data_IF_418244839237
#
_entry.id   IF_418244839237
#
_cell.length_a   1.000
_cell.length_b   1.000
_cell.length_c   1.000
_cell.angle_alpha   90.00
_cell.angle_beta   90.00
_cell.angle_gamma   90.00
#
_symmetry.space_group_name_H-M   'P 1'
#
loop_
_entity.id
_entity.type
_entity.pdbx_description
1 polymer ?
#
# COMPACT_ATOMS: atom_id res chain seq x y z
N UNK A 1 -36.77 -25.15 51.07
CA UNK A 1 -37.92 -24.39 50.56
C UNK A 1 -37.41 -22.95 51.43
N UNK A 2 -37.49 -22.14 50.60
CA UNK A 2 -37.73 -21.28 49.68
C UNK A 2 -36.61 -20.17 49.89
N UNK A 3 -35.51 -19.80 49.33
CA UNK A 3 -34.81 -18.32 49.13
C UNK A 3 -35.15 -17.47 49.20
N UNK A 4 -35.07 -16.18 49.73
CA UNK A 4 -35.67 -14.78 49.92
C UNK A 4 -34.73 -14.20 48.91
N UNK A 5 -35.68 -13.83 47.68
CA UNK A 5 -34.21 -12.88 46.07
C UNK A 5 -34.64 -11.68 46.95
N UNK A 6 -33.53 -11.00 46.88
CA UNK A 6 -33.19 -9.68 47.52
C UNK A 6 -33.60 -8.75 46.03
N UNK A 7 -34.75 -7.59 46.22
CA UNK A 7 -34.77 -6.32 45.33
C UNK A 7 -33.95 -5.48 44.93
N UNK A 8 -33.53 -5.36 43.32
CA UNK A 8 -32.04 -5.08 42.92
C UNK A 8 -32.92 -3.34 42.80
N UNK A 9 -32.15 -2.81 43.81
CA UNK A 9 -32.03 -1.18 44.24
C UNK A 9 -31.64 -0.33 43.08
N UNK A 10 -32.24 0.57 41.92
CA UNK A 10 -32.05 1.63 41.61
C UNK A 10 -31.01 1.93 40.49
N UNK A 11 -31.40 1.47 39.27
CA UNK A 11 -30.60 2.23 37.75
C UNK A 11 -31.74 2.66 36.50
N UNK A 12 -33.47 2.21 37.34
CA UNK A 12 -34.07 2.82 36.61
C UNK A 12 -34.96 4.30 36.45
N UNK A 13 -35.52 4.80 36.57
CA UNK A 13 -35.74 6.42 36.96
C UNK A 13 -36.90 5.75 37.02
N UNK A 14 -37.92 5.97 38.45
CA UNK A 14 -39.11 5.46 39.23
C UNK A 14 -40.05 5.77 38.39
N UNK A 15 -40.94 5.06 38.14
CA UNK A 15 -42.30 5.08 37.36
C UNK A 15 -43.22 5.08 38.22
N UNK A 16 -43.74 5.86 38.57
CA UNK A 16 -44.80 5.57 40.33
C UNK A 16 -46.39 5.39 40.57
N UNK A 17 -46.60 4.56 39.37
CA UNK A 17 -47.75 4.29 39.19
C UNK A 17 -47.12 2.72 39.06
N UNK A 18 -45.40 1.77 38.92
CA UNK A 18 -45.36 0.25 39.19
C UNK A 18 -45.05 0.04 40.57
N UNK A 19 -44.56 1.52 41.59
CA UNK A 19 -44.17 0.87 42.69
C UNK A 19 -45.21 1.16 43.93
N UNK A 20 -46.79 2.04 43.59
CA UNK A 20 -47.49 1.62 43.73
C UNK A 20 -48.49 0.61 43.89
N UNK A 21 -48.29 -1.19 42.69
CA UNK A 21 -49.08 -1.69 42.86
C UNK A 21 -49.92 -1.81 41.82
N UNK A 22 -50.35 -0.28 41.02
CA UNK A 22 -51.19 -0.12 40.13
C UNK A 22 -51.21 -0.61 38.94
N UNK A 23 -49.78 -0.75 38.61
CA UNK A 23 -50.03 -1.73 37.30
C UNK A 23 -49.09 -2.55 37.23
N UNK A 24 -48.48 -3.93 36.73
CA UNK A 24 -48.14 -4.74 36.88
C UNK A 24 -46.61 -4.48 35.81
N UNK A 25 -45.46 -5.05 35.85
CA UNK A 25 -44.32 -4.63 34.47
C UNK A 25 -44.73 -5.54 33.33
N UNK A 26 -45.50 -6.06 33.48
CA UNK A 26 -46.23 -7.08 31.85
C UNK A 26 -47.30 -5.78 31.41
N UNK A 27 -48.11 -5.20 31.99
CA UNK A 27 -48.32 -4.13 31.20
C UNK A 27 -47.80 -2.95 30.57
N UNK A 28 -46.68 -2.54 31.55
CA UNK A 28 -45.90 -1.36 30.49
C UNK A 28 -44.92 -1.82 29.56
N UNK A 29 -44.94 -3.56 29.86
CA UNK A 29 -44.04 -4.07 28.32
C UNK A 29 -44.96 -3.77 27.67
N UNK A 30 -46.69 -4.12 27.43
CA UNK A 30 -47.50 -3.66 26.29
C UNK A 30 -47.51 -2.15 26.02
N UNK A 31 -47.06 -1.21 26.38
CA UNK A 31 -47.09 0.45 25.71
C UNK A 31 -46.12 -0.18 25.09
N UNK A 32 -44.75 -0.78 25.14
CA UNK A 32 -43.36 -0.34 24.18
C UNK A 32 -44.16 -1.34 23.14
N UNK A 33 -44.38 -0.47 21.78
CA UNK A 33 -45.07 -0.72 21.32
C UNK A 33 -43.15 -1.29 19.56
N UNK A 34 -43.75 -2.22 19.47
CA UNK A 34 -42.09 -2.82 18.18
C UNK A 34 -41.87 -1.88 17.21
N UNK A 35 -42.53 -0.78 17.12
CA UNK A 35 -42.36 0.62 16.49
C UNK A 35 -41.27 0.95 17.01
N UNK A 36 -41.75 1.41 18.87
CA UNK A 36 -41.08 2.47 18.86
C UNK A 36 -39.42 1.58 19.44
N UNK A 37 -39.25 0.63 19.69
CA UNK A 37 -38.27 -0.26 19.99
C UNK A 37 -37.27 -0.27 18.82
N UNK A 38 -37.86 -0.69 17.51
CA UNK A 38 -37.07 -0.61 16.67
C UNK A 38 -36.34 0.56 15.96
N UNK A 39 -37.31 1.67 15.93
CA UNK A 39 -36.82 3.00 15.83
C UNK A 39 -36.09 3.28 16.58
N UNK A 40 -35.78 2.90 17.95
CA UNK A 40 -34.67 3.25 19.37
C UNK A 40 -33.38 2.79 18.26
N UNK A 41 -33.67 1.44 18.54
CA UNK A 41 -32.33 0.43 17.72
C UNK A 41 -31.71 1.42 16.44
N UNK A 42 -32.95 1.30 15.65
CA UNK A 42 -32.21 2.44 14.29
C UNK A 42 -31.93 3.31 14.76
N UNK A 43 -32.37 4.82 15.45
CA UNK A 43 -31.75 5.47 16.15
C UNK A 43 -30.10 5.67 16.82
N UNK A 44 -30.07 4.47 17.76
CA UNK A 44 -29.10 4.38 18.22
C UNK A 44 -27.72 4.25 17.16
N UNK A 45 -28.10 3.15 15.96
CA UNK A 45 -27.41 2.84 15.44
C UNK A 45 -26.95 3.76 13.99
N UNK A 46 -28.45 4.81 13.78
CA UNK A 46 -27.84 5.83 13.19
C UNK A 46 -26.56 7.34 13.60
N UNK A 47 -27.01 7.05 14.95
CA UNK A 47 -25.75 8.17 15.75
C UNK A 47 -24.89 7.42 15.99
N UNK A 48 -24.44 5.70 15.87
CA UNK A 48 -23.32 5.34 16.05
C UNK A 48 -22.42 5.10 14.76
N UNK A 49 -22.83 5.04 13.68
CA UNK A 49 -22.30 5.50 12.46
C UNK A 49 -22.20 7.05 12.07
N UNK A 50 -22.73 7.97 12.24
CA UNK A 50 -22.22 9.18 12.60
C UNK A 50 -21.22 9.81 12.55
N UNK A 51 -21.04 9.02 14.21
CA UNK A 51 -20.28 9.20 15.10
C UNK A 51 -18.98 9.04 15.00
N UNK A 52 -19.08 7.65 13.76
CA UNK A 52 -17.49 6.69 13.53
C UNK A 52 -17.00 7.45 12.24
N UNK A 53 -18.25 7.93 11.49
CA UNK A 53 -18.08 9.11 10.33
C UNK A 53 -17.28 10.20 10.86
N UNK A 54 -17.70 10.93 11.96
CA UNK A 54 -17.39 12.25 12.25
C UNK A 54 -16.08 12.14 13.13
N UNK A 55 -15.34 10.88 13.21
CA UNK A 55 -13.74 11.37 13.93
C UNK A 55 -12.94 12.31 12.77
N UNK A 56 -13.57 13.27 13.05
CA UNK A 56 -12.02 14.02 12.32
C UNK A 56 -10.89 14.24 12.80
N UNK A 57 -9.79 13.38 12.24
CA UNK A 57 -8.31 13.48 13.02
C UNK A 57 -7.97 15.13 12.80
N UNK A 58 -7.93 15.70 13.75
CA UNK A 58 -7.14 16.86 13.56
C UNK A 58 -6.11 16.75 13.03
N UNK A 59 -5.63 17.60 12.32
CA UNK A 59 -4.43 17.88 11.66
C UNK A 59 -3.33 17.86 12.64
N UNK A 60 -2.37 17.04 12.75
CA UNK A 60 -1.25 17.88 14.11
C UNK A 60 -0.35 18.50 13.93
N UNK A 61 -0.30 19.28 12.23
CA UNK A 61 0.57 20.44 12.07
C UNK A 61 0.05 21.63 11.84
N UNK A 62 0.61 22.34 13.01
CA UNK A 62 0.47 23.80 12.89
C UNK A 62 1.21 24.18 11.56
N UNK A 63 0.35 24.95 10.33
CA UNK A 63 1.16 25.47 9.31
C UNK A 63 1.10 26.75 9.37
N UNK A 64 2.35 27.67 8.44
CA UNK A 64 2.32 28.89 8.61
C UNK A 64 1.79 29.83 8.09
N UNK A 65 1.26 30.13 8.26
CA UNK A 65 0.10 31.83 7.50
C UNK A 65 0.77 32.29 6.38
N UNK A 66 1.82 31.83 5.72
CA UNK A 66 2.27 32.11 4.40
C UNK A 66 2.86 31.26 4.35
N UNK A 67 3.14 30.65 2.68
CA UNK A 67 3.81 29.75 2.00
C UNK A 67 5.23 30.02 1.39
N UNK A 68 5.88 31.23 2.03
CA UNK A 68 6.89 31.47 1.16
C UNK A 68 8.09 30.68 0.99
N UNK A 69 8.30 29.52 2.36
CA UNK A 69 8.92 28.11 1.42
C UNK A 69 8.17 27.33 1.11
N UNK A 70 6.62 27.49 0.60
CA UNK A 70 6.08 26.43 0.02
C UNK A 70 4.93 25.68 0.84
N UNK A 71 4.19 25.05 0.32
CA UNK A 71 2.88 24.88 0.92
C UNK A 71 2.21 23.21 0.77
N UNK A 72 3.27 22.69 0.62
CA UNK A 72 3.06 21.37 0.13
C UNK A 72 2.21 20.79 1.15
N UNK A 73 1.30 19.80 0.33
CA UNK A 73 0.30 19.26 1.22
C UNK A 73 0.23 17.57 0.74
N UNK A 74 -0.56 16.86 1.36
CA UNK A 74 -0.91 15.58 0.87
C UNK A 74 -1.93 15.40 -0.07
N UNK A 75 -1.71 15.14 -0.97
CA UNK A 75 -3.04 14.88 -1.86
C UNK A 75 -3.90 14.20 -1.73
N UNK A 76 -4.93 14.44 -1.57
CA UNK A 76 -6.41 13.50 -1.57
C UNK A 76 -6.21 12.29 -2.41
N UNK A 77 -6.38 10.65 -1.37
CA UNK A 77 -5.72 9.49 -1.62
C UNK A 77 -6.61 9.03 -3.26
N UNK A 78 -8.04 9.82 -3.64
CA UNK A 78 -8.40 8.99 -4.99
C UNK A 78 -7.54 9.87 -6.12
N UNK A 79 -6.69 11.05 -6.10
CA UNK A 79 -6.16 11.57 -6.64
C UNK A 79 -4.56 10.94 -6.52
N UNK A 80 -4.29 10.40 -5.63
CA UNK A 80 -2.84 9.26 -5.57
C UNK A 80 -3.10 8.49 -6.52
N UNK A 81 -4.39 7.95 -6.53
CA UNK A 81 -4.46 6.56 -7.11
C UNK A 81 -4.19 6.74 -8.72
N UNK A 82 -4.35 8.01 -9.41
CA UNK A 82 -4.81 8.39 -10.68
C UNK A 82 -2.98 8.69 -11.14
N UNK A 83 -2.02 9.52 -10.20
CA UNK A 83 -0.65 9.47 -10.53
C UNK A 83 -0.12 8.05 -10.21
N UNK A 84 -0.64 7.35 -9.31
CA UNK A 84 0.35 5.95 -8.76
C UNK A 84 -0.99 5.16 -8.17
N UNK A 85 -1.10 4.63 -9.78
CA UNK A 85 -1.96 3.16 -9.66
C UNK A 85 -1.31 1.94 -8.66
N UNK A 86 -2.36 0.82 -8.59
CA UNK A 86 -1.38 -0.20 -8.07
C UNK A 86 -1.03 -1.41 -8.70
N UNK A 87 -1.37 -1.53 -9.96
CA UNK A 87 -0.26 -2.36 -11.15
C UNK A 87 0.92 -2.00 -12.10
N UNK A 88 1.56 -0.36 -11.33
CA UNK A 88 2.54 0.09 -12.00
C UNK A 88 4.02 -1.10 -11.65
N UNK A 89 5.10 -0.67 -12.07
CA UNK A 89 6.09 -1.26 -12.28
C UNK A 89 7.44 -0.96 -11.30
N UNK A 90 7.30 0.15 -10.67
CA UNK A 90 7.89 0.35 -8.94
C UNK A 90 7.07 0.71 -8.15
N UNK A 91 7.20 0.14 -6.77
CA UNK A 91 6.72 0.13 -5.99
C UNK A 91 7.08 0.89 -4.87
N UNK A 92 6.28 2.23 -4.73
CA UNK A 92 6.69 3.35 -3.69
C UNK A 92 6.34 3.22 -2.27
N UNK A 93 4.97 2.43 -2.22
CA UNK A 93 4.95 1.86 -0.72
C UNK A 93 2.73 1.27 -0.60
N UNK A 94 2.16 1.61 0.13
CA UNK A 94 0.78 1.24 0.57
C UNK A 94 0.24 2.63 0.57
N UNK A 95 -0.87 2.55 -0.42
CA UNK A 95 -1.93 4.10 -0.65
C UNK A 95 -2.89 4.20 0.47
N UNK A 96 -1.66 4.93 1.59
CA UNK A 96 -2.76 5.10 2.62
C UNK A 96 -1.68 6.34 3.73
N UNK A 97 -2.66 7.04 4.51
CA UNK A 97 -2.21 7.79 5.14
C UNK A 97 -1.97 7.25 6.48
N UNK A 98 -0.26 7.07 6.43
CA UNK A 98 -0.13 6.12 7.48
C UNK A 98 0.00 6.96 9.23
N UNK A 99 0.11 8.13 8.75
CA UNK A 99 -0.33 9.48 9.91
C UNK A 99 -1.80 9.69 10.64
N UNK A 100 -2.35 8.49 9.89
CA UNK A 100 -3.53 8.33 10.44
C UNK A 100 -4.63 7.02 9.78
N UNK A 101 -3.52 6.34 10.55
CA UNK A 101 -3.71 5.36 10.97
C UNK A 101 -4.05 5.32 12.30
N UNK A 102 -4.84 4.30 12.77
CA UNK A 102 -4.84 3.91 14.12
C UNK A 102 -3.69 3.11 15.03
N UNK A 103 -2.86 2.85 14.08
CA UNK A 103 -1.23 1.91 14.79
C UNK A 103 -0.19 3.32 14.70
N UNK A 104 -0.33 4.48 14.00
CA UNK A 104 0.77 5.08 13.79
C UNK A 104 1.31 5.72 14.96
N UNK A 105 0.92 5.65 16.06
CA UNK A 105 1.63 6.15 17.19
C UNK A 105 2.98 5.24 17.78
N UNK A 106 2.76 3.81 17.09
CA UNK A 106 3.08 2.63 17.48
C UNK A 106 4.27 2.22 16.10
N UNK A 107 5.45 2.12 17.26
CA UNK A 107 6.60 1.64 16.53
C UNK A 107 6.56 0.16 15.61
N UNK A 108 6.50 0.02 14.67
CA UNK A 108 6.29 -1.35 13.70
C UNK A 108 7.22 -1.98 14.18
N UNK A 109 6.89 -3.34 14.12
CA UNK A 109 7.55 -4.84 14.16
C UNK A 109 6.71 -5.78 13.11
N UNK A 110 7.84 -6.41 12.33
CA UNK A 110 7.58 -7.09 11.55
C UNK A 110 6.79 -8.67 12.00
N UNK A 111 6.96 -8.92 13.72
CA UNK A 111 6.88 -10.12 14.44
C UNK A 111 5.63 -9.85 14.91
N UNK A 112 4.80 -8.75 15.24
CA UNK A 112 3.67 -8.25 15.97
C UNK A 112 3.03 -7.42 14.79
N UNK A 113 1.87 -8.33 14.70
CA UNK A 113 0.57 -7.83 13.37
C UNK A 113 -0.08 -6.47 13.98
N UNK A 114 -0.50 -6.96 15.45
CA UNK A 114 -0.75 -5.90 16.02
C UNK A 114 -0.64 -4.24 15.67
N UNK A 115 1.01 -4.33 15.49
CA UNK A 115 1.71 -2.87 14.70
C UNK A 115 1.73 -2.60 13.49
N UNK A 116 0.98 -3.81 12.23
CA UNK A 116 1.10 -2.98 10.90
C UNK A 116 -0.32 -2.33 10.50
N UNK A 117 -1.35 -2.00 11.37
CA UNK A 117 -2.27 -1.10 10.72
C UNK A 117 -2.73 -1.65 9.36
N UNK A 118 -2.58 -0.45 8.45
CA UNK A 118 -2.94 -1.14 6.92
C UNK A 118 -2.10 -1.66 6.45
N UNK A 119 -0.82 -1.77 6.52
CA UNK A 119 0.09 -2.20 6.44
C UNK A 119 -0.08 -3.77 5.19
N UNK A 120 0.19 -3.97 4.49
CA UNK A 120 -0.30 -5.26 3.63
C UNK A 120 -1.14 -5.67 3.20
N UNK A 121 -2.15 -4.34 3.52
CA UNK A 121 -3.71 -5.05 3.09
C UNK A 121 -4.28 -3.81 2.04
N UNK A 122 -3.37 -2.53 2.44
CA UNK A 122 -3.73 -1.09 1.75
C UNK A 122 -3.54 -1.52 0.14
N UNK A 123 -4.02 -0.92 -0.59
CA UNK A 123 -3.97 -1.27 -2.32
C UNK A 123 -2.22 0.20 -2.56
N UNK A 124 -1.37 -0.89 -3.71
CA UNK A 124 -0.01 -0.31 -3.94
C UNK A 124 -0.44 1.05 -4.30
N UNK A 125 0.32 1.82 -4.08
CA UNK A 125 0.69 3.01 -4.62
C UNK A 125 1.88 2.85 -5.75
N UNK A 126 1.80 2.46 -6.73
CA UNK A 126 3.10 2.43 -7.40
C UNK A 126 3.41 3.38 -9.61
N UNK A 127 4.38 3.46 -9.38
CA UNK A 127 5.04 4.05 -10.53
C UNK A 127 5.34 3.95 -11.63
N UNK A 128 4.99 4.37 -12.96
CA UNK A 128 5.37 4.08 -14.43
C UNK A 128 5.87 5.03 -15.26
N UNK A 129 6.82 5.35 -14.19
CA UNK A 129 7.89 6.26 -15.13
C UNK A 129 7.43 7.31 -15.53
N UNK A 130 6.37 7.38 -16.15
CA UNK A 130 5.70 7.84 -17.20
C UNK A 130 5.31 9.29 -16.93
N UNK A 131 5.91 9.79 -15.89
CA UNK A 131 5.76 11.64 -15.75
C UNK A 131 7.07 12.42 -14.95
N UNK A 132 7.78 13.21 -14.64
CA UNK A 132 8.53 13.87 -14.44
C UNK A 132 10.20 13.14 -14.40
N UNK A 133 11.35 13.39 -13.31
CA UNK A 133 12.70 12.73 -13.20
C UNK A 133 11.92 11.11 -12.86
N UNK A 134 12.03 10.10 -13.83
CA UNK A 134 12.17 8.49 -13.26
C UNK A 134 13.88 8.55 -11.83
N UNK A 135 14.41 8.75 -11.39
CA UNK A 135 14.88 8.87 -10.48
C UNK A 135 14.24 9.13 -9.01
N UNK A 136 14.59 8.25 -8.26
CA UNK A 136 13.86 7.73 -6.64
C UNK A 136 14.99 7.75 -5.78
N UNK A 137 14.68 8.88 -4.66
CA UNK A 137 15.27 8.63 -3.20
C UNK A 137 14.43 7.82 -2.11
N UNK A 138 15.19 7.05 -1.57
CA UNK A 138 14.08 6.62 -0.10
C UNK A 138 15.17 6.87 0.70
N UNK A 139 14.91 7.58 1.75
CA UNK A 139 15.30 8.00 3.11
C UNK A 139 14.75 6.91 3.99
N UNK A 140 15.69 6.32 4.74
CA UNK A 140 15.18 5.56 5.87
C UNK A 140 16.23 4.95 6.86
N UNK A 141 16.10 5.20 7.99
CA UNK A 141 17.38 4.71 9.14
C UNK A 141 17.92 3.34 9.15
N UNK A 142 18.54 2.72 9.68
CA UNK A 142 18.98 1.35 9.90
C UNK A 142 17.98 0.70 10.36
N UNK A 143 17.86 -0.41 9.68
CA UNK A 143 16.41 -1.42 9.94
C UNK A 143 15.26 -0.89 9.44
N UNK A 144 14.90 0.18 8.88
CA UNK A 144 13.78 0.72 8.41
C UNK A 144 13.61 0.19 7.07
N UNK A 145 14.14 -1.28 6.79
CA UNK A 145 13.42 -1.90 5.67
C UNK A 145 13.39 -1.88 4.30
N UNK A 146 14.43 -0.90 4.00
CA UNK A 146 14.58 -0.56 2.78
C UNK A 146 14.69 -1.24 1.68
N UNK A 147 15.29 -2.63 1.75
CA UNK A 147 15.68 -3.83 0.96
C UNK A 147 14.33 -3.99 0.58
N UNK A 148 13.55 -4.64 1.72
CA UNK A 148 12.09 -4.80 1.88
C UNK A 148 11.15 -4.20 1.09
N UNK A 149 11.35 -2.99 1.25
CA UNK A 149 10.17 -1.92 1.29
C UNK A 149 10.07 -1.20 -0.49
N UNK A 150 11.27 -1.48 -0.82
CA UNK A 150 11.43 -1.14 -2.12
C UNK A 150 12.06 -1.90 -3.30
N UNK A 151 13.63 -2.14 -2.69
CA UNK A 151 14.76 -3.40 -3.96
C UNK A 151 13.52 -4.63 -3.92
N UNK A 152 13.23 -5.26 -3.12
CA UNK A 152 13.04 -6.52 -3.68
C UNK A 152 11.32 -6.30 -4.44
N UNK A 153 10.35 -5.78 -3.96
CA UNK A 153 9.62 -5.30 -4.95
C UNK A 153 9.43 -4.65 -6.30
N UNK A 154 10.58 -4.06 -6.37
CA UNK A 154 10.88 -3.51 -7.49
C UNK A 154 11.49 -3.90 -8.37
N UNK A 155 12.32 -4.99 -8.48
CA UNK A 155 13.30 -6.33 -8.35
C UNK A 155 12.21 -7.01 -8.99
N UNK A 156 10.85 -7.61 -8.47
CA UNK A 156 10.19 -8.99 -8.60
C UNK A 156 8.88 -8.27 -9.65
N UNK A 157 8.69 -6.51 -10.03
CA UNK A 157 7.67 -6.43 -10.81
C UNK A 157 8.24 -5.51 -11.96
N UNK A 158 9.43 -4.84 -11.62
CA UNK A 158 10.18 -4.10 -13.24
C UNK A 158 10.26 -5.29 -14.07
N UNK A 159 9.89 -4.75 -14.77
CA UNK A 159 9.66 -5.41 -16.59
C UNK A 159 11.19 -5.51 -17.26
N UNK A 160 11.93 -4.67 -16.92
CA UNK A 160 13.15 -3.82 -17.70
C UNK A 160 14.37 -4.35 -17.46
N UNK A 161 15.65 -3.66 -17.69
CA UNK A 161 16.94 -3.99 -17.43
C UNK A 161 17.41 -3.61 -16.08
N UNK A 162 17.77 -4.35 -15.17
CA UNK A 162 17.70 -4.11 -13.91
C UNK A 162 19.33 -4.62 -13.59
N UNK A 163 20.00 -3.29 -13.19
CA UNK A 163 21.10 -3.33 -11.96
C UNK A 163 21.16 -3.00 -10.97
N UNK A 164 21.46 -4.37 -10.03
CA UNK A 164 21.06 -4.10 -8.60
C UNK A 164 22.39 -4.29 -7.96
N UNK A 165 22.77 -3.49 -7.03
CA UNK A 165 23.85 -3.45 -5.96
C UNK A 165 23.81 -3.88 -5.10
N UNK A 166 23.61 -5.12 -4.53
CA UNK A 166 23.38 -5.78 -3.00
C UNK A 166 24.91 -6.28 -2.36
N UNK A 167 25.09 -5.26 -1.51
CA UNK A 167 26.26 -5.49 -0.85
C UNK A 167 26.02 -6.74 0.28
N UNK A 168 24.77 -6.91 0.49
CA UNK A 168 24.62 -7.70 2.00
C UNK A 168 24.74 -8.84 1.14
N UNK A 169 24.19 -9.20 0.17
CA UNK A 169 24.10 -10.54 -0.56
C UNK A 169 22.35 -11.13 -0.43
N UNK A 170 21.75 -9.84 0.15
CA UNK A 170 20.41 -10.14 0.10
C UNK A 170 18.93 -10.61 -0.58
N UNK A 171 19.20 -9.59 -1.65
CA UNK A 171 18.57 -9.78 -2.88
C UNK A 171 18.32 -10.13 -3.47
N UNK A 172 19.74 -10.71 -4.63
CA UNK A 172 19.89 -12.00 -5.76
C UNK A 172 19.33 -13.33 -5.22
N UNK A 173 19.42 -13.65 -4.55
CA UNK A 173 18.95 -15.20 -3.74
C UNK A 173 17.20 -15.27 -4.08
N UNK A 174 16.54 -14.05 -3.52
CA UNK A 174 15.02 -13.39 -3.15
C UNK A 174 14.48 -13.51 -4.82
N UNK A 175 14.94 -13.00 -5.46
CA UNK A 175 14.47 -12.63 -6.98
C UNK A 175 15.21 -13.04 -8.48
N UNK A 176 16.11 -14.09 -8.07
CA UNK A 176 16.70 -14.32 -9.29
C UNK A 176 15.47 -15.49 -10.19
N UNK A 177 15.30 -16.23 -9.22
CA UNK A 177 13.98 -17.22 -10.08
C UNK A 177 13.40 -16.48 -10.29
N UNK A 178 12.00 -15.26 -9.68
CA UNK A 178 11.33 -14.48 -10.42
C UNK A 178 11.49 -14.53 -11.48
N UNK A 179 12.46 -13.26 -11.96
CA UNK A 179 12.95 -12.82 -12.70
C UNK A 179 13.68 -13.79 -13.95
N UNK A 180 14.03 -14.63 -14.01
CA UNK A 180 14.74 -15.60 -14.66
C UNK A 180 13.36 -16.24 -15.41
N UNK A 181 12.29 -16.86 -14.90
CA UNK A 181 11.09 -17.61 -15.25
C UNK A 181 9.90 -16.96 -14.95
N UNK A 182 9.77 -15.94 -14.18
CA UNK A 182 8.02 -15.40 -14.54
C UNK A 182 7.85 -13.80 -15.47
N UNK A 183 9.77 -13.14 -15.42
CA UNK A 183 9.46 -12.07 -16.21
C UNK A 183 10.48 -12.31 -17.35
N UNK A 184 11.13 -13.57 -17.76
CA UNK A 184 11.55 -13.83 -18.75
C UNK A 184 12.62 -12.77 -18.80
N UNK A 185 13.57 -13.08 -17.95
CA UNK A 185 14.53 -11.88 -17.95
C UNK A 185 16.50 -13.01 -17.71
N UNK A 186 17.13 -12.34 -18.98
CA UNK A 186 18.61 -13.11 -18.38
C UNK A 186 19.26 -12.51 -16.98
N UNK A 187 19.52 -13.29 -16.22
CA UNK A 187 20.29 -12.42 -15.18
C UNK A 187 21.28 -13.19 -14.73
N UNK A 188 22.63 -12.11 -14.54
CA UNK A 188 23.69 -12.35 -14.31
C UNK A 188 23.93 -11.95 -12.70
N UNK A 189 24.56 -13.14 -12.05
CA UNK A 189 24.84 -12.37 -10.35
C UNK A 189 26.62 -12.36 -10.65
N UNK A 190 27.51 -11.18 -10.39
CA UNK A 190 28.70 -11.02 -10.45
C UNK A 190 28.97 -10.93 -8.77
N UNK A 191 29.67 -11.80 -8.22
CA UNK A 191 30.01 -12.45 -7.12
C UNK A 191 31.67 -12.57 -6.79
N UNK A 192 32.50 -11.97 -6.26
CA UNK A 192 33.67 -11.37 -6.73
C UNK A 192 34.41 -12.87 -5.55
N UNK A 193 33.30 -13.66 -5.08
CA UNK A 193 33.83 -14.92 -4.42
C UNK A 193 33.84 -16.21 -5.36
N UNK A 194 33.09 -16.15 -6.42
CA UNK A 194 32.58 -17.06 -7.23
C UNK A 194 33.69 -16.87 -8.91
N UNK A 195 34.46 -17.34 -8.89
CA UNK A 195 35.33 -17.45 -9.33
C UNK A 195 34.85 -18.05 -10.75
N UNK A 196 34.11 -18.47 -11.06
CA UNK A 196 33.31 -19.24 -12.51
C UNK A 196 32.76 -18.43 -13.22
N UNK A 197 31.92 -17.06 -12.55
CA UNK A 197 31.26 -16.02 -13.21
C UNK A 197 31.95 -14.66 -13.19
N UNK A 198 32.38 -14.11 -14.19
CA UNK A 198 33.30 -12.36 -14.16
C UNK A 198 32.97 -11.49 -15.11
N UNK A 199 33.26 -10.63 -14.89
CA UNK A 199 33.22 -9.23 -15.64
C UNK A 199 34.77 -8.72 -16.40
N UNK A 200 35.28 -8.60 -17.18
CA UNK A 200 36.37 -7.91 -17.75
C UNK A 200 35.94 -6.58 -18.31
N UNK A 201 36.34 -5.82 -17.68
CA UNK A 201 35.70 -3.98 -18.16
C UNK A 201 36.92 -4.09 -19.14
N UNK A 202 37.67 -4.69 -19.55
CA UNK A 202 38.98 -4.51 -20.51
C UNK A 202 38.35 -5.12 -22.16
N UNK A 203 37.58 -6.12 -21.84
CA UNK A 203 36.99 -6.33 -23.11
C UNK A 203 35.89 -5.57 -24.05
N UNK A 204 35.59 -4.81 -23.14
CA UNK A 204 34.83 -3.97 -24.14
C UNK A 204 35.70 -2.92 -24.74
N UNK A 205 37.05 -2.81 -24.33
CA UNK A 205 37.71 -2.24 -25.57
C UNK A 205 38.03 -2.36 -26.55
N UNK A 206 37.64 -1.60 -27.52
CA UNK A 206 37.20 -1.85 -29.21
C UNK A 206 38.57 -1.49 -29.55
N UNK A 207 39.06 -2.19 -30.79
CA UNK A 207 40.34 -2.38 -31.44
C UNK A 207 40.16 -2.40 -32.81
N UNK A 208 38.79 -2.03 -33.30
CA UNK A 208 38.49 -2.26 -34.74
C UNK A 208 39.27 -1.11 -35.61
N UNK A 209 39.95 -1.34 -36.64
CA UNK A 209 40.32 -0.82 -37.85
C UNK A 209 39.95 1.14 -38.03
N UNK A 210 38.40 0.81 -37.29
CA UNK A 210 37.87 2.23 -37.74
C UNK A 210 37.02 2.14 -36.69
N UNK A 211 37.26 3.20 -36.01
CA UNK A 211 36.51 3.95 -34.73
C UNK A 211 35.13 4.25 -35.15
N UNK A 212 34.49 4.55 -36.16
CA UNK A 212 33.07 4.57 -36.48
C UNK A 212 32.47 3.37 -35.97
N UNK A 213 32.99 1.99 -36.02
CA UNK A 213 32.41 0.39 -35.82
C UNK A 213 32.63 0.91 -34.15
N UNK A 214 33.77 0.96 -33.29
CA UNK A 214 33.69 0.99 -32.27
C UNK A 214 32.56 2.21 -31.19
N UNK A 215 32.23 3.19 -32.01
CA UNK A 215 31.03 4.24 -31.41
C UNK A 215 29.87 3.55 -31.54
N UNK A 216 29.82 3.03 -32.84
CA UNK A 216 28.24 2.19 -33.08
C UNK A 216 28.19 1.01 -31.92
N UNK A 217 29.08 0.20 -31.52
CA UNK A 217 29.32 -1.07 -30.54
C UNK A 217 28.92 -0.55 -29.41
N UNK A 218 29.69 1.07 -28.89
CA UNK A 218 29.33 1.45 -28.03
C UNK A 218 27.65 2.04 -27.84
N UNK A 219 27.44 2.38 -28.56
CA UNK A 219 26.30 3.20 -29.10
C UNK A 219 24.91 1.64 -28.66
N UNK A 220 25.23 0.66 -29.59
CA UNK A 220 24.21 -0.02 -29.41
C UNK A 220 24.37 -0.81 -27.50
N UNK A 221 25.14 -0.98 -27.36
CA UNK A 221 25.41 -1.25 -25.67
C UNK A 221 24.74 -0.60 -24.68
N UNK A 222 24.50 0.81 -25.32
CA UNK A 222 24.40 1.59 -23.95
C UNK A 222 22.74 1.76 -24.57
N UNK A 223 21.78 1.57 -25.84
CA UNK A 223 20.77 1.18 -25.94
C UNK A 223 19.95 0.35 -25.49
N UNK A 224 19.95 -0.05 -23.93
CA UNK A 224 19.12 -0.64 -23.20
C UNK A 224 18.17 -1.24 -23.76
N UNK A 225 17.34 -0.59 -24.59
CA UNK A 225 16.16 -1.18 -25.19
C UNK A 225 15.70 -2.32 -26.02
N UNK A 226 15.32 -3.47 -25.24
CA UNK A 226 14.53 -4.55 -26.00
C UNK A 226 13.22 -4.04 -26.70
N UNK A 227 13.02 -3.45 -27.56
CA UNK A 227 12.04 -2.37 -27.99
C UNK A 227 10.51 -3.21 -27.77
N UNK A 228 10.10 -2.09 -26.43
CA UNK A 228 9.02 -2.46 -25.84
C UNK A 228 7.71 -2.88 -26.80
N UNK A 229 7.57 -3.72 -27.43
CA UNK A 229 6.70 -3.90 -28.08
C UNK A 229 4.98 -3.62 -27.68
N UNK A 230 4.68 -2.84 -27.88
CA UNK A 230 3.53 -2.26 -26.85
C UNK A 230 2.32 -2.65 -27.82
N UNK A 231 1.79 -4.20 -27.86
CA UNK A 231 0.39 -4.78 -28.34
C UNK A 231 -0.50 -3.90 -28.20
N UNK A 232 -0.58 -3.07 -27.40
CA UNK A 232 -1.56 -1.63 -27.28
C UNK A 232 -2.11 -1.19 -28.41
N UNK A 233 -0.82 -0.66 -29.17
CA UNK A 233 -0.78 0.03 -30.47
C UNK A 233 -2.24 -0.50 -31.61
N UNK A 234 -1.96 -1.96 -31.62
CA UNK A 234 -2.67 -3.02 -32.68
C UNK A 234 -4.15 -3.49 -32.50
N UNK A 235 -5.18 -2.76 -32.58
CA UNK A 235 -6.52 -3.83 -31.91
C UNK A 235 -6.36 -4.69 -32.64
N UNK A 236 -6.98 -6.01 -32.16
CA UNK A 236 -7.34 -7.13 -32.63
C UNK A 236 -8.36 -7.11 -33.87
N UNK A 237 -8.04 -7.59 -35.29
CA UNK A 237 -8.56 -7.66 -36.32
C UNK A 237 -10.04 -8.02 -35.87
N UNK A 238 -10.89 -6.99 -36.01
CA UNK A 238 -12.57 -7.67 -35.54
C UNK A 238 -12.41 -8.78 -36.35
N UNK A 239 -13.37 -10.14 -35.82
CA UNK A 239 -13.50 -11.15 -36.32
C UNK A 239 -14.77 -11.18 -37.14
N UNK A 240 -14.66 -10.57 -38.68
CA UNK A 240 -15.81 -11.10 -39.25
C UNK A 240 -16.57 -12.15 -39.37
N UNK A 241 -17.63 -12.01 -38.59
CA UNK A 241 -18.27 -13.21 -38.19
C UNK A 241 -18.73 -13.97 -39.86
N UNK A 242 -18.39 -15.09 -40.05
CA UNK A 242 -18.47 -15.94 -41.42
C UNK A 242 -20.06 -16.05 -40.78
N UNK A 243 -21.09 -15.69 -41.59
CA UNK A 243 -22.45 -15.80 -42.25
C UNK A 243 -22.89 -15.71 -43.39
#
# INVERSE_FOLDING_TARGET
>A
MRGRLLRPTGIFPSVPWVENGVIIWNEVLTYLDAFAVAGTILGFGIVAISACISFVVSDPIKRAERGIFGDADWLPMPEVAKLFPSDGEFVIGGRYRVDRDRVHALPFDPNDQATWGQGGEAPLMTFNQNFDSTHILFFAGSGGFKTTSNVIPTALRYRGPLICLDPSTEVAPMVLEHRTHALDREVMVLDPTNPVMGFNVLDGIERSARKEEDIVGIAHALLSERLRFDWLLFPEPSAQSAN
#
